data_IF_836015158831
#
_entry.id   IF_836015158831
#
_cell.length_a   1.000
_cell.length_b   1.000
_cell.length_c   1.000
_cell.angle_alpha   90.00
_cell.angle_beta   90.00
_cell.angle_gamma   90.00
#
_symmetry.space_group_name_H-M   'P 1'
#
loop_
_entity.id
_entity.type
_entity.pdbx_description
1 polymer ?
#
# COMPACT_ATOMS: atom_id res chain seq x y z
N UNK A 1 -67.83 -9.94 -24.50
CA UNK A 1 -67.37 -8.81 -23.94
C UNK A 1 -66.07 -8.65 -23.94
N UNK A 2 -65.17 -7.89 -24.92
CA UNK A 2 -64.15 -7.63 -24.93
C UNK A 2 -63.67 -6.43 -23.92
N UNK A 3 -62.84 -6.46 -22.82
CA UNK A 3 -62.33 -5.44 -22.42
C UNK A 3 -61.04 -5.41 -22.77
N UNK A 4 -60.64 -3.93 -23.70
CA UNK A 4 -59.82 -3.46 -23.85
C UNK A 4 -59.07 -2.90 -22.48
N UNK A 5 -57.59 -3.63 -22.50
CA UNK A 5 -56.86 -2.78 -21.21
C UNK A 5 -55.81 -1.93 -21.64
N UNK A 6 -56.38 -0.68 -20.90
CA UNK A 6 -55.73 0.93 -21.53
C UNK A 6 -54.04 0.50 -21.15
N UNK A 7 -53.43 0.80 -21.90
CA UNK A 7 -51.77 0.49 -21.52
C UNK A 7 -51.38 2.02 -21.06
N UNK A 8 -51.24 2.57 -20.11
CA UNK A 8 -50.41 4.27 -20.11
C UNK A 8 -49.38 4.20 -19.78
N UNK A 9 -48.47 4.32 -21.07
CA UNK A 9 -46.83 4.49 -21.15
C UNK A 9 -46.36 6.21 -20.74
N UNK A 10 -46.30 6.14 -19.44
CA UNK A 10 -45.38 6.41 -18.55
C UNK A 10 -43.99 7.33 -19.38
N UNK A 11 -44.17 8.19 -19.93
CA UNK A 11 -42.89 8.28 -20.16
C UNK A 11 -41.73 9.07 -19.02
N UNK A 12 -40.73 8.23 -18.45
CA UNK A 12 -39.85 9.02 -17.51
C UNK A 12 -38.51 9.74 -18.51
N UNK A 13 -38.86 10.68 -18.40
CA UNK A 13 -37.34 11.58 -19.05
C UNK A 13 -35.98 10.73 -17.80
N UNK A 14 -35.37 10.18 -17.74
CA UNK A 14 -34.07 9.97 -17.24
C UNK A 14 -33.19 10.89 -17.93
N UNK A 15 -33.15 12.36 -16.56
CA UNK A 15 -32.23 13.39 -17.03
C UNK A 15 -30.49 12.33 -17.15
N UNK A 16 -29.83 12.01 -17.86
CA UNK A 16 -28.67 11.79 -17.21
C UNK A 16 -27.98 13.16 -16.62
N UNK A 17 -27.66 12.32 -15.11
CA UNK A 17 -26.44 13.20 -14.20
C UNK A 17 -25.87 12.76 -14.35
N UNK A 18 -24.47 12.58 -15.44
CA UNK A 18 -23.28 12.15 -15.09
C UNK A 18 -22.27 12.63 -13.66
N UNK A 19 -22.78 11.87 -12.77
CA UNK A 19 -22.08 11.91 -11.23
C UNK A 19 -21.24 10.96 -11.81
N UNK A 20 -19.97 10.88 -11.90
CA UNK A 20 -18.51 10.39 -11.37
C UNK A 20 -19.16 9.65 -10.38
N UNK A 21 -19.33 8.05 -10.46
CA UNK A 21 -19.55 7.57 -9.31
C UNK A 21 -18.16 6.77 -8.82
N UNK A 22 -17.97 7.87 -8.02
CA UNK A 22 -16.27 7.17 -7.07
C UNK A 22 -16.87 6.22 -6.68
N UNK A 23 -16.61 4.71 -7.13
CA UNK A 23 -16.85 2.97 -6.18
C UNK A 23 -16.21 3.18 -5.10
N UNK A 24 -17.01 3.81 -3.95
CA UNK A 24 -16.61 3.71 -2.40
C UNK A 24 -16.70 2.34 -2.37
N UNK A 25 -15.49 1.99 -2.18
CA UNK A 25 -15.27 0.27 -2.07
C UNK A 25 -15.60 0.20 -0.70
N UNK A 26 -17.02 -0.52 -0.25
CA UNK A 26 -17.92 -0.70 0.93
C UNK A 26 -16.39 -1.15 2.06
N UNK A 27 -16.81 -1.21 2.72
CA UNK A 27 -15.78 -2.56 4.01
C UNK A 27 -16.38 -4.22 4.47
N UNK A 28 -17.23 -4.53 3.13
CA UNK A 28 -17.53 -6.21 3.23
C UNK A 28 -16.39 -6.36 1.71
N UNK A 29 -16.62 -5.47 0.51
CA UNK A 29 -16.13 -5.66 -0.50
C UNK A 29 -14.32 -5.73 0.13
N UNK A 30 -14.11 -5.15 0.93
CA UNK A 30 -11.93 -5.59 1.30
C UNK A 30 -12.53 -6.77 1.91
N UNK A 31 -13.34 -7.18 2.62
CA UNK A 31 -13.24 -8.79 3.66
C UNK A 31 -13.20 -10.01 2.70
N UNK A 32 -13.74 -9.48 1.01
CA UNK A 32 -14.44 -10.36 0.47
C UNK A 32 -13.18 -10.38 -0.45
N UNK A 33 -12.12 -9.69 -1.02
CA UNK A 33 -11.83 -9.60 -2.13
C UNK A 33 -10.37 -9.41 -1.42
N UNK A 34 -9.97 -9.45 -0.23
CA UNK A 34 -8.77 -8.73 0.34
C UNK A 34 -8.36 -9.39 1.58
N UNK A 35 -6.98 -10.08 1.37
CA UNK A 35 -6.52 -10.34 3.21
C UNK A 35 -6.38 -9.48 3.72
N UNK A 36 -6.51 -9.84 5.26
CA UNK A 36 -6.48 -9.03 6.82
C UNK A 36 -4.77 -9.56 6.43
N UNK A 37 -3.87 -8.05 7.10
CA UNK A 37 -2.60 -8.22 7.05
C UNK A 37 -2.32 -9.40 8.36
N UNK A 38 -0.75 -9.79 7.57
CA UNK A 38 -0.23 -10.66 8.56
C UNK A 38 0.76 -10.15 9.16
N UNK A 39 0.68 -8.57 9.58
CA UNK A 39 1.84 -7.62 10.16
C UNK A 39 0.75 -7.06 11.74
N UNK A 40 -0.30 -7.83 11.26
CA UNK A 40 -1.45 -6.59 12.54
C UNK A 40 -1.23 -5.24 12.36
N UNK A 41 -2.03 -4.93 13.64
CA UNK A 41 -1.89 -3.26 13.58
C UNK A 41 -0.25 -2.51 14.24
N UNK A 42 0.23 -2.77 15.21
CA UNK A 42 1.65 -2.31 15.62
C UNK A 42 3.05 -3.53 15.64
N UNK A 43 2.10 -5.02 15.73
CA UNK A 43 2.75 -5.76 16.64
C UNK A 43 4.20 -6.56 16.19
N UNK A 44 3.96 -6.57 14.88
CA UNK A 44 5.51 -7.02 13.94
C UNK A 44 6.20 -5.84 12.92
N UNK A 45 5.51 -4.36 12.86
CA UNK A 45 6.10 -3.85 12.08
C UNK A 45 6.74 -2.74 13.28
N UNK A 46 7.94 -1.67 13.02
CA UNK A 46 8.63 -0.54 12.98
C UNK A 46 8.89 -0.98 14.86
N UNK A 47 9.54 -2.57 14.80
CA UNK A 47 10.15 -2.90 16.07
C UNK A 47 11.35 -1.99 16.21
N UNK A 48 12.10 -1.27 15.40
CA UNK A 48 13.39 -0.80 15.06
C UNK A 48 13.36 0.17 16.27
N UNK A 49 13.74 1.43 16.94
CA UNK A 49 13.77 2.49 17.64
C UNK A 49 14.25 3.23 16.99
N UNK A 50 15.48 3.09 15.79
CA UNK A 50 16.34 3.73 15.41
C UNK A 50 16.47 3.30 13.90
N UNK A 51 15.62 2.86 13.22
CA UNK A 51 15.46 2.49 12.02
C UNK A 51 14.30 2.70 11.43
N UNK A 52 13.92 3.90 10.29
CA UNK A 52 12.48 4.13 10.23
C UNK A 52 12.23 4.03 8.62
N UNK A 53 10.75 3.52 8.05
CA UNK A 53 10.42 4.43 7.07
C UNK A 53 10.07 6.00 7.11
N UNK A 54 9.68 6.62 6.42
CA UNK A 54 8.94 7.76 6.64
C UNK A 54 8.48 8.09 4.74
N UNK A 55 7.44 9.13 4.91
CA UNK A 55 7.29 9.86 3.65
C UNK A 55 7.49 11.36 3.88
N UNK A 56 7.43 11.87 2.51
CA UNK A 56 7.71 13.14 2.58
C UNK A 56 6.70 13.93 2.52
N UNK A 57 5.59 13.48 2.85
CA UNK A 57 4.07 13.60 3.41
C UNK A 57 3.09 13.14 3.72
N UNK A 58 2.28 13.53 4.46
CA UNK A 58 1.02 12.68 4.90
C UNK A 58 -0.06 12.48 4.37
N UNK A 59 -0.17 13.54 3.99
CA UNK A 59 -1.55 13.52 2.75
C UNK A 59 -1.07 13.66 1.05
N UNK A 60 -1.74 13.12 0.46
CA UNK A 60 -1.18 13.36 -1.38
C UNK A 60 -2.66 13.53 -1.70
N UNK A 61 -2.61 14.48 -2.85
CA UNK A 61 -3.61 14.06 -4.05
C UNK A 61 -3.41 13.33 -5.16
N UNK A 62 -2.27 13.20 -5.25
CA UNK A 62 -1.74 11.88 -5.91
C UNK A 62 -0.46 10.82 -5.81
N UNK A 63 -0.23 10.04 -6.29
CA UNK A 63 0.82 9.24 -5.90
C UNK A 63 2.36 9.38 -6.58
N UNK A 64 2.17 10.02 -7.54
CA UNK A 64 3.09 9.74 -8.83
C UNK A 64 4.53 10.96 -8.53
N UNK A 65 4.21 11.55 -7.31
CA UNK A 65 5.26 12.53 -6.89
C UNK A 65 5.83 12.05 -5.49
N UNK A 66 5.03 11.12 -5.02
CA UNK A 66 4.99 10.49 -3.49
C UNK A 66 6.68 10.15 -3.59
N UNK A 67 7.16 10.33 -2.40
CA UNK A 67 8.71 10.54 -1.54
C UNK A 67 8.71 9.55 -0.59
N UNK A 68 9.18 8.38 -0.57
CA UNK A 68 9.07 7.54 0.45
C UNK A 68 10.65 7.33 1.03
N UNK A 69 11.35 7.13 2.46
CA UNK A 69 12.72 7.45 2.74
C UNK A 69 13.11 6.67 3.48
N UNK A 70 14.00 5.42 3.97
CA UNK A 70 14.52 4.68 4.96
C UNK A 70 15.37 5.32 5.54
N UNK A 71 15.65 5.28 6.87
CA UNK A 71 16.62 6.35 7.48
C UNK A 71 17.22 5.33 8.85
N UNK A 72 18.42 5.01 8.95
CA UNK A 72 19.07 4.24 9.40
C UNK A 72 20.18 5.01 10.01
N UNK A 73 19.25 5.06 11.11
CA UNK A 73 20.45 5.97 12.33
C UNK A 73 21.08 5.33 13.87
N UNK A 74 20.97 3.42 13.25
CA UNK A 74 21.69 2.91 14.42
C UNK A 74 23.31 2.47 13.91
N UNK A 75 24.55 2.08 14.32
CA UNK A 75 25.45 1.52 14.37
C UNK A 75 25.76 0.10 13.05
N UNK A 76 24.19 -0.13 12.87
CA UNK A 76 24.23 -1.20 12.20
C UNK A 76 24.19 -1.04 10.15
N UNK A 77 24.21 -2.08 9.56
CA UNK A 77 23.96 -2.09 7.99
C UNK A 77 22.48 -2.90 8.32
N UNK A 78 21.88 -2.77 6.93
CA UNK A 78 20.51 -3.98 6.93
C UNK A 78 20.20 -3.87 5.08
N UNK A 79 20.53 -4.87 4.64
CA UNK A 79 20.02 -5.24 3.36
C UNK A 79 18.48 -4.83 3.36
N UNK A 80 18.05 -4.51 2.09
CA UNK A 80 16.68 -4.25 1.77
C UNK A 80 16.59 -4.52 0.08
N UNK A 81 15.44 -4.62 -0.44
CA UNK A 81 14.84 -4.52 -1.51
C UNK A 81 14.62 -3.27 -2.20
N UNK A 82 15.24 -2.80 -3.39
CA UNK A 82 14.69 -1.51 -4.04
C UNK A 82 13.40 -1.71 -4.53
N UNK A 83 13.00 -2.43 -5.24
CA UNK A 83 12.04 -3.13 -6.02
C UNK A 83 10.64 -3.66 -5.24
N UNK A 84 11.23 -4.36 -4.14
CA UNK A 84 9.97 -4.80 -3.38
C UNK A 84 9.24 -4.10 -2.21
N UNK A 85 8.10 -3.52 -1.79
CA UNK A 85 7.32 -3.00 -0.79
C UNK A 85 5.87 -3.72 -0.79
N UNK A 86 5.31 -3.79 -0.41
CA UNK A 86 3.78 -4.11 -0.13
C UNK A 86 2.81 -2.96 0.60
N UNK A 87 1.36 -2.69 -0.28
CA UNK A 87 0.50 -1.73 0.16
C UNK A 87 -0.83 -2.08 0.63
N UNK A 88 -0.86 -1.78 1.71
CA UNK A 88 -2.23 -2.14 2.72
C UNK A 88 -3.10 -0.95 3.09
N UNK A 89 -4.34 -1.39 2.90
CA UNK A 89 -5.32 0.18 3.12
C UNK A 89 -5.63 -0.41 4.11
N UNK A 90 -6.59 0.40 5.25
CA UNK A 90 -7.30 0.64 6.44
C UNK A 90 -8.56 0.67 6.25
N UNK A 91 -9.41 -0.26 6.73
CA UNK A 91 -10.95 -0.20 6.61
C UNK A 91 -11.36 -0.95 7.56
N UNK A 92 -12.42 0.09 8.14
CA UNK A 92 -13.07 -0.05 10.10
C UNK A 92 -11.65 -0.46 11.01
N UNK A 93 -10.76 0.16 11.03
CA UNK A 93 -9.65 -0.45 11.99
C UNK A 93 -8.89 -1.32 11.71
N UNK A 94 -9.15 -1.86 10.35
CA UNK A 94 -8.53 -3.20 10.01
C UNK A 94 -7.73 -3.28 8.95
N UNK A 95 -6.28 -3.19 9.06
CA UNK A 95 -5.59 -3.36 7.51
C UNK A 95 -5.88 -4.45 6.29
N UNK A 96 -5.55 -4.30 5.12
CA UNK A 96 -5.84 -5.57 4.25
C UNK A 96 -4.84 -5.40 3.17
N UNK A 97 -4.08 -6.31 2.90
CA UNK A 97 -3.36 -6.16 2.40
C UNK A 97 -3.57 -6.36 0.67
N UNK A 98 -3.45 -5.40 -0.25
CA UNK A 98 -3.85 -5.19 -1.80
C UNK A 98 -3.24 -6.18 -2.00
N UNK A 99 -3.73 -6.36 -3.43
CA UNK A 99 -2.78 -7.53 -4.66
C UNK A 99 -1.82 -6.22 -5.54
N UNK A 100 -0.89 -6.97 -5.84
CA UNK A 100 0.01 -6.22 -6.88
C UNK A 100 -0.35 -6.54 -8.15
N UNK A 101 -0.35 -5.99 -9.13
CA UNK A 101 -0.33 -6.29 -10.32
C UNK A 101 0.34 -7.19 -11.36
N UNK A 102 1.40 -6.69 -10.80
CA UNK A 102 3.49 -7.87 -10.81
C UNK A 102 3.97 -7.56 -9.64
N UNK A 103 4.92 -8.38 -9.59
CA UNK A 103 5.64 -8.28 -8.69
C UNK A 103 7.31 -7.74 -9.26
N UNK A 104 7.23 -6.55 -8.86
CA UNK A 104 8.89 -5.88 -9.10
C UNK A 104 10.28 -6.53 -8.62
N UNK A 105 10.14 -7.33 -7.73
CA UNK A 105 11.22 -8.68 -7.40
C UNK A 105 11.67 -8.87 -8.64
N UNK A 106 10.68 -9.70 -9.31
CA UNK A 106 10.96 -10.79 -9.85
C UNK A 106 12.33 -10.58 -11.28
N UNK A 107 12.10 -9.47 -11.67
CA UNK A 107 12.83 -8.51 -12.68
C UNK A 107 14.38 -7.79 -12.39
N UNK A 108 14.70 -7.67 -11.32
CA UNK A 108 16.04 -7.24 -11.00
C UNK A 108 16.70 -8.07 -9.53
N UNK A 109 17.82 -8.35 -9.68
CA UNK A 109 18.40 -8.28 -8.48
C UNK A 109 18.64 -7.55 -7.76
N UNK A 110 18.04 -7.06 -7.00
CA UNK A 110 17.47 -5.57 -6.23
C UNK A 110 17.97 -5.81 -4.53
N UNK A 111 19.13 -6.47 -3.97
CA UNK A 111 19.48 -6.72 -2.96
C UNK A 111 20.59 -5.17 -2.66
N UNK A 112 20.15 -4.23 -1.61
CA UNK A 112 20.82 -3.10 -1.43
C UNK A 112 21.46 -3.26 -0.21
N UNK A 113 22.14 -2.40 0.42
CA UNK A 113 22.77 -2.19 1.78
C UNK A 113 22.33 -0.38 2.31
N UNK A 114 21.70 -0.36 3.45
CA UNK A 114 21.43 1.06 3.89
C UNK A 114 23.05 0.82 5.06
N UNK A 115 23.79 2.10 5.21
CA UNK A 115 24.75 1.85 6.06
C UNK A 115 24.39 2.64 7.54
N UNK A 116 24.99 2.51 8.12
CA UNK A 116 24.99 3.29 9.46
C UNK A 116 24.56 4.47 9.13
N UNK A 117 24.01 5.52 10.33
CA UNK A 117 24.08 6.60 9.71
C UNK A 117 23.40 7.13 8.37
N UNK A 118 22.59 6.35 7.63
CA UNK A 118 22.50 6.71 6.37
C UNK A 118 20.93 7.14 6.13
N UNK A 119 20.24 8.25 5.02
CA UNK A 119 18.92 8.46 4.47
C UNK A 119 18.98 8.10 3.35
N UNK A 120 17.86 7.18 2.56
CA UNK A 120 18.14 7.12 1.27
C UNK A 120 16.70 7.13 0.56
N UNK A 121 16.49 7.83 -0.62
CA UNK A 121 15.22 7.76 -1.31
C UNK A 121 14.95 6.58 -2.06
N UNK A 122 13.91 6.08 -1.68
CA UNK A 122 13.31 4.54 -2.12
C UNK A 122 12.77 5.23 -3.44
N UNK A 123 13.05 4.08 -4.62
CA UNK A 123 12.44 4.76 -5.96
C UNK A 123 10.92 3.71 -5.97
N UNK A 124 10.10 3.81 -5.36
CA UNK A 124 8.59 3.44 -5.13
C UNK A 124 7.59 3.44 -6.39
N UNK A 125 7.31 2.96 -7.67
CA UNK A 125 6.34 3.17 -8.37
C UNK A 125 5.02 2.35 -7.92
N UNK A 126 4.28 2.94 -7.18
CA UNK A 126 3.20 2.91 -6.12
C UNK A 126 2.21 2.10 -7.72
N UNK A 127 2.07 3.43 -8.80
CA UNK A 127 0.82 2.65 -10.06
C UNK A 127 1.01 2.17 -10.70
N UNK A 128 2.67 2.27 -10.94
CA UNK A 128 3.18 0.53 -11.40
C UNK A 128 2.41 -0.64 -11.43
N UNK A 129 2.97 -0.55 -9.47
CA UNK A 129 2.68 -2.11 -9.44
C UNK A 129 1.08 -2.45 -8.53
N UNK A 130 0.55 -1.32 -8.25
CA UNK A 130 -0.45 -1.52 -7.76
C UNK A 130 -1.77 -0.77 -8.35
N UNK A 131 -1.81 -0.14 -9.28
CA UNK A 131 -2.54 0.66 -10.38
C UNK A 131 -2.94 2.25 -9.68
N UNK A 132 -4.42 2.44 -9.96
CA UNK A 132 -4.54 3.82 -9.50
C UNK A 132 -5.27 3.28 -7.48
N UNK A 133 -5.00 3.83 -6.96
CA UNK A 133 -5.26 3.48 -5.40
C UNK A 133 -6.54 4.82 -5.28
N UNK A 134 -7.57 4.79 -4.42
CA UNK A 134 -8.62 5.34 -4.38
C UNK A 134 -8.85 6.30 -3.20
N UNK A 135 -9.31 7.46 -2.78
CA UNK A 135 -9.29 8.05 -2.04
C UNK A 135 -9.15 7.16 -0.28
N UNK A 136 -8.37 7.59 0.30
CA UNK A 136 -8.14 6.51 1.53
C UNK A 136 -7.06 6.60 2.93
N UNK A 137 -6.73 5.45 3.56
CA UNK A 137 -5.56 5.56 4.49
C UNK A 137 -4.95 4.68 4.18
N UNK A 138 -3.67 4.45 3.97
CA UNK A 138 -3.06 2.88 3.51
C UNK A 138 -1.57 3.21 4.09
N UNK A 139 -1.22 2.06 3.99
CA UNK A 139 0.70 1.71 4.45
C UNK A 139 1.14 1.11 3.79
N UNK A 140 2.79 1.66 3.62
CA UNK A 140 3.31 1.16 2.87
C UNK A 140 4.97 0.31 3.49
N UNK A 141 5.01 -1.02 3.29
CA UNK A 141 5.93 -1.71 4.38
C UNK A 141 6.43 -1.89 2.76
N UNK A 142 7.96 -2.50 3.94
CA UNK A 142 9.28 -2.78 3.17
C UNK A 142 9.81 -3.29 4.52
N UNK A 143 10.32 -4.67 4.07
CA UNK A 143 11.62 -5.49 4.85
C UNK A 143 12.68 -5.26 4.36
N UNK A 144 13.28 -5.24 5.63
CA UNK A 144 15.21 -5.24 5.64
C UNK A 144 15.56 -6.06 6.39
N UNK A 145 16.75 -6.75 5.98
CA UNK A 145 17.19 -8.00 6.89
C UNK A 145 18.96 -7.69 7.70
N UNK A 146 19.01 -7.94 8.56
CA UNK A 146 20.46 -7.87 9.41
C UNK A 146 20.85 -9.16 9.56
N UNK A 147 22.09 -9.03 8.97
CA UNK A 147 23.38 -10.48 9.09
C UNK A 147 24.10 -10.04 9.91
N UNK A 148 24.54 -10.35 11.25
CA UNK A 148 25.18 -10.68 11.97
C UNK A 148 26.87 -10.56 11.48
N UNK A 149 27.00 -12.06 10.53
CA UNK A 149 27.96 -11.93 9.69
C UNK A 149 28.02 -12.18 8.10
N UNK A 150 28.57 -11.66 6.97
CA UNK A 150 28.65 -11.76 6.06
C UNK A 150 28.59 -12.89 5.23
N UNK A 151 28.73 -13.93 6.30
CA UNK A 151 28.64 -15.91 5.51
C UNK A 151 27.67 -16.80 6.19
N UNK A 152 27.19 -15.96 6.94
CA UNK A 152 26.12 -16.14 8.06
C UNK A 152 24.47 -16.36 6.85
N UNK A 153 23.81 -17.68 7.45
CA UNK A 153 22.88 -18.06 6.44
C UNK A 153 21.62 -17.84 7.21
N UNK A 154 21.74 -17.43 8.72
CA UNK A 154 20.91 -16.95 9.45
C UNK A 154 20.67 -15.50 9.57
N UNK A 155 19.46 -14.63 9.11
CA UNK A 155 19.41 -13.04 9.81
C UNK A 155 17.92 -12.80 9.97
N UNK A 156 18.32 -11.67 10.71
CA UNK A 156 16.75 -11.40 11.34
C UNK A 156 15.93 -10.49 10.14
N UNK A 157 14.94 -10.49 10.29
CA UNK A 157 13.97 -9.45 9.33
C UNK A 157 12.82 -8.68 10.11
N UNK A 158 12.95 -7.68 9.36
CA UNK A 158 12.42 -6.51 10.27
C UNK A 158 11.44 -5.73 9.42
N UNK A 159 10.43 -5.63 9.74
CA UNK A 159 9.36 -4.70 8.89
C UNK A 159 9.04 -3.23 9.33
N UNK A 160 8.97 -2.47 8.28
CA UNK A 160 8.91 -1.07 8.25
C UNK A 160 8.12 -0.68 7.70
N UNK A 161 6.74 0.42 8.33
CA UNK A 161 5.74 0.70 8.04
C UNK A 161 5.84 2.10 7.84
N UNK A 162 5.16 3.14 7.23
CA UNK A 162 4.61 4.13 6.90
C UNK A 162 3.17 4.79 6.75
N UNK A 163 2.53 5.09 7.24
CA UNK A 163 0.94 5.90 7.03
C UNK A 163 1.09 6.52 5.84
N UNK A 164 0.20 7.08 5.40
CA UNK A 164 -0.27 7.74 4.75
C UNK A 164 -1.79 8.47 4.23
N UNK A 165 -2.81 9.24 3.67
CA UNK A 165 -3.03 9.46 3.09
C UNK A 165 -3.68 9.78 2.32
N UNK A 166 -4.90 9.46 0.84
CA UNK A 166 -4.74 9.73 -0.61
C UNK A 166 -6.23 10.25 -0.37
N UNK A 167 -5.97 11.35 -1.19
CA UNK A 167 -7.33 12.78 -1.03
C UNK A 167 -8.17 12.48 -2.46
#
# INVERSE_FOLDING_TARGET
>A
YKRQILITVTSILSGCNSTSDEEIISSQDFKENYEVSSYGTEEKINTLSDVELTSSEKEYSDLENAKFFLENNSNKEYHYSKAYFEIEAEQSETWYQLTQLYDPSKDNEDDAVINSTERLSLPFDISSVYGELPSGHYRIIVSISYFESPKDWDYDTYYLACEFTLK
#
